data_IF_765890399267
#
_entry.id   IF_765890399267
#
_cell.length_a   1.000
_cell.length_b   1.000
_cell.length_c   1.000
_cell.angle_alpha   90.00
_cell.angle_beta   90.00
_cell.angle_gamma   90.00
#
_symmetry.space_group_name_H-M   'P 1'
#
loop_
_entity.id
_entity.type
_entity.pdbx_description
1 polymer ?
#
# COMPACT_ATOMS: atom_id res chain seq x y z
N UNK A 1 -14.60 12.96 7.06
CA UNK A 1 -13.41 12.98 7.13
C UNK A 1 -12.95 12.00 7.90
N UNK A 2 -13.48 11.14 8.89
CA UNK A 2 -12.45 10.09 9.59
C UNK A 2 -12.62 8.87 8.70
N UNK A 3 -14.18 9.26 8.23
CA UNK A 3 -14.50 7.25 7.41
C UNK A 3 -13.75 7.41 6.73
N UNK A 4 -13.28 8.31 5.74
CA UNK A 4 -12.60 8.75 4.29
C UNK A 4 -11.07 8.15 4.67
N UNK A 5 -10.28 8.53 5.54
CA UNK A 5 -8.92 8.51 6.09
C UNK A 5 -9.19 7.07 6.58
N UNK A 6 -9.88 6.43 6.98
CA UNK A 6 -9.99 4.91 7.54
C UNK A 6 -10.00 4.03 5.88
N UNK A 7 -11.05 4.53 5.36
CA UNK A 7 -10.81 3.95 4.05
C UNK A 7 -9.41 3.58 3.07
N UNK A 8 -9.31 5.01 3.03
CA UNK A 8 -7.61 5.38 2.44
C UNK A 8 -6.82 4.26 2.98
N UNK A 9 -6.50 4.15 5.00
CA UNK A 9 -5.86 3.56 5.03
C UNK A 9 -5.85 2.27 5.04
N UNK A 10 -6.99 1.19 5.38
CA UNK A 10 -7.52 -0.36 5.01
C UNK A 10 -6.98 -0.69 3.59
N UNK A 11 -7.37 0.25 2.65
CA UNK A 11 -6.94 0.07 0.81
C UNK A 11 -5.62 0.09 0.57
N UNK A 12 -4.95 1.16 1.21
CA UNK A 12 -3.39 0.98 1.31
C UNK A 12 -2.63 -0.16 1.90
N UNK A 13 -2.76 -0.67 3.20
CA UNK A 13 -3.10 -1.93 4.06
C UNK A 13 -3.17 -3.08 3.26
N UNK A 14 -3.64 -3.01 2.39
CA UNK A 14 -4.46 -4.27 1.82
C UNK A 14 -3.22 -4.32 0.43
N UNK A 15 -2.84 -3.41 -0.12
CA UNK A 15 -2.35 -3.48 -1.22
C UNK A 15 -0.64 -4.01 -0.65
N UNK A 16 -0.59 -2.98 0.51
CA UNK A 16 0.68 -3.33 1.04
C UNK A 16 1.12 -4.62 1.44
N UNK A 17 0.06 -5.82 1.59
CA UNK A 17 0.20 -6.52 2.20
C UNK A 17 0.52 -7.32 1.22
N UNK A 18 -0.86 -7.44 0.13
CA UNK A 18 -0.55 -7.60 -1.05
C UNK A 18 1.33 -7.88 -1.80
N UNK A 19 1.54 -6.78 -2.03
CA UNK A 19 2.75 -7.12 -2.16
C UNK A 19 3.78 -7.78 -1.58
N UNK A 20 3.54 -7.19 -0.41
CA UNK A 20 5.19 -8.15 0.56
C UNK A 20 4.66 -9.83 0.26
N UNK A 21 3.49 -9.93 0.16
CA UNK A 21 3.25 -11.82 -0.11
C UNK A 21 4.09 -11.76 -1.53
N UNK A 22 3.89 -11.19 -2.32
CA UNK A 22 4.20 -11.08 -3.82
C UNK A 22 5.81 -11.65 -3.75
N UNK A 23 6.46 -10.41 -3.22
CA UNK A 23 7.86 -10.37 -3.01
C UNK A 23 8.10 -11.73 -2.19
N UNK A 24 7.78 -11.80 -1.18
CA UNK A 24 8.16 -13.02 0.01
C UNK A 24 8.10 -14.27 -1.28
N UNK A 25 7.21 -14.68 -2.20
CA UNK A 25 6.84 -15.86 -2.58
C UNK A 25 7.75 -15.72 -3.64
N UNK A 26 8.10 -14.34 -4.54
CA UNK A 26 9.10 -14.23 -5.34
C UNK A 26 10.82 -14.80 -4.50
N UNK A 27 10.95 -14.49 -4.01
CA UNK A 27 12.21 -14.63 -3.12
C UNK A 27 12.36 -16.25 -2.66
N UNK A 28 11.48 -17.04 -2.54
CA UNK A 28 11.24 -18.15 -2.26
C UNK A 28 11.53 -18.74 -3.53
N UNK A 29 10.47 -18.30 -4.52
CA UNK A 29 10.70 -19.53 -5.95
C UNK A 29 12.26 -18.79 -6.54
N UNK A 30 12.90 -17.63 -6.48
CA UNK A 30 13.91 -17.66 -6.78
C UNK A 30 15.45 -18.24 -5.84
N UNK A 31 15.03 -19.13 -4.50
CA UNK A 31 15.77 -19.38 -3.79
C UNK A 31 16.75 -17.84 -3.38
N UNK A 32 16.53 -17.01 -3.51
CA UNK A 32 17.47 -15.51 -2.70
C UNK A 32 16.61 -14.82 -2.19
N UNK A 33 16.56 -14.83 -1.15
CA UNK A 33 15.72 -14.11 0.10
C UNK A 33 15.51 -12.63 -0.52
N UNK A 34 14.62 -12.08 -0.90
CA UNK A 34 14.35 -10.89 -1.07
C UNK A 34 14.45 -9.92 0.08
N UNK A 35 15.37 -9.80 0.41
CA UNK A 35 15.40 -8.36 1.13
C UNK A 35 14.79 -7.34 1.01
N UNK A 36 13.81 -7.35 0.84
CA UNK A 36 12.87 -5.94 0.91
C UNK A 36 13.41 -4.91 2.11
N UNK A 37 14.24 -3.92 1.96
CA UNK A 37 14.23 -3.30 3.04
C UNK A 37 12.84 -2.73 3.17
N UNK A 38 12.31 -2.90 4.90
CA UNK A 38 11.64 -2.38 5.43
C UNK A 38 11.13 -0.96 4.96
N UNK A 39 12.26 0.19 4.42
CA UNK A 39 12.42 1.02 4.01
C UNK A 39 11.11 1.11 2.98
N UNK A 40 12.03 0.60 1.43
CA UNK A 40 10.97 0.49 0.86
C UNK A 40 9.39 0.14 0.61
N UNK A 41 9.20 -1.14 1.97
CA UNK A 41 7.70 -1.21 1.64
C UNK A 41 7.28 0.08 2.79
N UNK A 42 7.73 0.58 3.50
CA UNK A 42 6.90 1.86 4.37
C UNK A 42 6.92 2.94 3.12
N UNK A 43 7.91 3.44 2.28
CA UNK A 43 7.38 4.18 1.03
C UNK A 43 6.99 4.02 0.19
N UNK A 44 6.56 2.31 -0.07
CA UNK A 44 5.49 2.12 -1.22
C UNK A 44 3.77 1.97 -0.22
N UNK A 45 4.28 1.41 1.02
CA UNK A 45 2.02 2.05 1.29
C UNK A 45 2.35 3.63 1.93
N UNK A 46 3.32 4.63 1.98
CA UNK A 46 3.16 5.71 1.35
C UNK A 46 2.40 6.34 0.77
N UNK A 47 3.38 5.96 -0.78
CA UNK A 47 2.78 6.44 -1.90
C UNK A 47 1.16 5.68 -2.34
N UNK A 48 1.05 4.56 -1.68
CA UNK A 48 -0.31 3.77 -1.85
C UNK A 48 -1.40 4.64 -0.72
N UNK A 49 -1.04 5.05 0.42
CA UNK A 49 -1.81 5.94 0.92
C UNK A 49 -2.11 6.86 0.50
N UNK A 50 -1.27 7.94 0.13
CA UNK A 50 -1.53 9.70 -0.48
C UNK A 50 -2.34 9.19 -1.66
N UNK A 51 -1.85 8.26 -2.38
CA UNK A 51 -2.98 8.28 -3.84
C UNK A 51 -4.40 8.31 -3.45
N UNK A 52 -4.44 7.16 -2.48
CA UNK A 52 -6.16 6.68 -1.86
C UNK A 52 -6.43 7.78 -1.20
N UNK A 53 -5.93 8.26 -0.05
CA UNK A 53 -6.62 9.96 0.25
C UNK A 53 -6.55 10.72 -1.12
N UNK A 54 -5.72 11.31 -2.04
CA UNK A 54 -6.11 11.95 -2.75
C UNK A 54 -7.30 11.76 -3.97
N UNK A 55 -7.74 10.55 -4.09
CA UNK A 55 -8.69 10.02 -5.20
C UNK A 55 -9.94 9.77 -3.85
N UNK A 56 -9.89 9.66 -2.86
CA UNK A 56 -11.18 10.01 -2.18
C UNK A 56 -11.34 11.63 -1.50
N UNK A 57 -10.73 12.36 -1.63
CA UNK A 57 -10.88 13.74 -1.50
C UNK A 57 -11.45 14.11 -2.84
N UNK A 58 -10.62 14.24 -3.79
CA UNK A 58 -11.45 14.40 -5.01
C UNK A 58 -12.55 13.65 -5.42
N UNK A 59 -12.64 12.83 -5.44
CA UNK A 59 -14.29 11.95 -5.31
C UNK A 59 -15.59 12.58 -4.00
N UNK A 60 -14.82 13.56 -2.81
CA UNK A 60 -15.45 14.51 -2.66
C UNK A 60 -15.91 15.71 -3.44
N UNK A 61 -14.93 16.29 -3.90
CA UNK A 61 -14.82 17.50 -4.19
C UNK A 61 -15.59 17.55 -5.48
N UNK A 62 -16.08 16.51 -6.38
CA UNK A 62 -17.47 16.46 -7.38
C UNK A 62 -18.06 16.42 -6.75
N UNK A 63 -18.43 16.32 -5.74
CA UNK A 63 -19.88 16.05 -5.40
C UNK A 63 -20.73 17.20 -4.62
#
# INVERSE_FOLDING_TARGET
MKQYIQLAFLKAFIVSIGFYLICTIYGFVTNNPYNSSLVIEIVFFLICFFASLCESLWKNRKK
#
